data_IF_134086488728
#
_entry.id   IF_134086488728
#
_cell.length_a   1.000
_cell.length_b   1.000
_cell.length_c   1.000
_cell.angle_alpha   90.00
_cell.angle_beta   90.00
_cell.angle_gamma   90.00
#
_symmetry.space_group_name_H-M   'P 1'
#
loop_
_entity.id
_entity.type
_entity.pdbx_description
1 polymer ?
#
# COMPACT_ATOMS: atom_id res chain seq x y z
N UNK A 1 9.25 -16.09 33.95
CA UNK A 1 8.17 -15.91 33.23
C UNK A 1 8.40 -14.10 32.84
N UNK A 2 8.14 -14.24 31.24
CA UNK A 2 8.50 -12.88 30.89
C UNK A 2 7.39 -11.82 30.96
N UNK A 3 7.79 -10.80 30.81
CA UNK A 3 7.03 -9.43 31.53
C UNK A 3 6.18 -9.17 30.57
N UNK A 4 4.63 -8.87 31.35
CA UNK A 4 4.07 -8.47 30.07
C UNK A 4 3.66 -6.95 29.85
N UNK A 5 4.82 -6.13 29.58
CA UNK A 5 5.03 -4.41 29.22
C UNK A 5 5.17 -4.10 28.19
N UNK A 6 5.80 -5.16 27.20
CA UNK A 6 5.76 -4.97 25.43
C UNK A 6 4.60 -4.80 24.49
N UNK A 7 3.06 -5.39 25.16
CA UNK A 7 2.33 -5.32 24.54
C UNK A 7 1.63 -4.22 23.63
N UNK A 8 1.39 -2.73 24.31
CA UNK A 8 0.67 -2.07 24.05
C UNK A 8 1.22 -1.09 22.62
N UNK A 9 2.27 -1.07 22.52
CA UNK A 9 3.23 -0.51 21.37
C UNK A 9 3.22 -1.45 19.91
N UNK A 10 3.49 -2.40 20.13
CA UNK A 10 3.32 -3.48 19.18
C UNK A 10 2.25 -3.70 18.58
N UNK A 11 1.23 -3.29 19.67
CA UNK A 11 -0.69 -3.32 18.73
C UNK A 11 -0.75 -1.88 18.39
N UNK A 12 -0.30 -0.40 19.01
CA UNK A 12 -0.03 0.91 18.43
C UNK A 12 0.65 0.85 16.85
N UNK A 13 1.85 0.30 16.72
CA UNK A 13 2.21 0.18 15.54
C UNK A 13 1.44 -0.35 14.40
N UNK A 14 0.75 -1.77 14.71
CA UNK A 14 -0.32 -2.17 14.09
C UNK A 14 -1.23 -1.60 13.29
N UNK A 15 -2.11 -0.93 14.16
CA UNK A 15 -3.04 -0.22 14.64
C UNK A 15 -2.76 1.19 13.06
N UNK A 16 -2.00 1.46 13.40
CA UNK A 16 -0.88 2.71 12.50
C UNK A 16 -0.93 1.91 11.18
N UNK A 17 -0.41 1.16 10.78
CA UNK A 17 -0.40 0.45 9.63
C UNK A 17 -1.19 -0.01 8.86
N UNK A 18 -2.31 -0.32 9.99
CA UNK A 18 -3.65 -0.60 9.14
C UNK A 18 -4.33 0.79 8.83
N UNK A 19 -4.18 1.48 9.55
CA UNK A 19 -4.99 3.21 9.26
C UNK A 19 -4.44 3.55 7.64
N UNK A 20 -2.94 3.50 7.71
CA UNK A 20 -2.18 3.63 6.49
C UNK A 20 -2.57 2.88 5.28
N UNK A 21 -2.56 1.38 5.44
CA UNK A 21 -3.20 0.65 4.17
C UNK A 21 -4.29 1.19 3.46
N UNK A 22 -5.38 1.05 4.46
CA UNK A 22 -6.77 1.66 4.68
C UNK A 22 -6.90 3.04 4.06
N UNK A 23 -5.97 3.60 4.35
CA UNK A 23 -6.00 5.21 3.62
C UNK A 23 -5.32 5.29 2.08
N UNK A 24 -4.34 4.19 2.08
CA UNK A 24 -3.70 4.06 0.63
C UNK A 24 -4.91 3.43 -0.42
N UNK A 25 -5.91 2.65 0.15
CA UNK A 25 -6.90 2.01 -0.63
C UNK A 25 -8.22 2.75 -0.92
N UNK A 26 -8.15 3.92 -0.02
CA UNK A 26 -9.08 4.95 -0.42
C UNK A 26 -8.47 6.03 -0.86
N UNK A 27 -7.27 6.18 -1.05
CA UNK A 27 -6.96 7.36 -2.12
C UNK A 27 -6.91 6.87 -3.45
N UNK A 28 -6.38 5.59 -3.78
CA UNK A 28 -6.64 4.46 -5.30
C UNK A 28 -7.71 5.00 -5.35
N UNK A 29 -8.69 3.90 -4.77
CA UNK A 29 -10.55 3.66 -5.36
C UNK A 29 -10.87 5.23 -5.73
N UNK A 30 -10.49 6.36 -4.89
CA UNK A 30 -11.31 7.78 -5.26
C UNK A 30 -10.75 8.22 -6.43
N UNK A 31 -9.51 8.17 -6.33
CA UNK A 31 -8.13 8.51 -8.10
C UNK A 31 -9.05 8.02 -8.87
N UNK A 32 -9.20 6.19 -8.96
CA UNK A 32 -9.45 5.87 -10.18
C UNK A 32 -10.69 6.58 -10.48
N UNK A 33 -11.85 6.44 -9.67
CA UNK A 33 -13.29 6.93 -9.76
C UNK A 33 -13.17 8.56 -10.49
N UNK A 34 -12.28 9.45 -9.65
CA UNK A 34 -12.00 10.80 -10.66
C UNK A 34 -11.41 11.03 -11.70
N UNK A 35 -10.47 9.74 -12.36
CA UNK A 35 -10.12 9.89 -13.71
C UNK A 35 -11.41 9.22 -14.77
N UNK A 36 -12.21 8.27 -14.21
CA UNK A 36 -13.22 7.90 -14.88
C UNK A 36 -14.56 8.61 -15.07
N UNK A 37 -14.25 9.70 -14.21
CA UNK A 37 -15.56 11.27 -14.36
C UNK A 37 -14.45 12.13 -14.95
N UNK A 38 -13.49 12.30 -15.14
CA UNK A 38 -13.27 13.83 -15.39
C UNK A 38 -12.75 13.58 -17.19
N UNK A 39 -12.98 12.27 -17.87
CA UNK A 39 -13.05 12.77 -19.19
C UNK A 39 -11.23 12.91 -19.42
N UNK A 40 -11.55 13.98 -20.93
CA UNK A 40 -10.05 13.94 -21.16
C UNK A 40 -9.16 14.54 -20.55
N UNK A 41 -10.15 15.65 -19.21
CA UNK A 41 -9.73 16.63 -18.62
C UNK A 41 -8.70 16.08 -17.40
N UNK A 42 -7.33 16.32 -17.68
CA UNK A 42 -6.48 16.31 -16.16
C UNK A 42 -6.69 16.18 -14.84
N UNK A 43 -6.87 15.56 -13.72
CA UNK A 43 -7.26 15.77 -12.59
C UNK A 43 -6.21 16.90 -11.95
N UNK A 44 -6.70 17.50 -10.86
CA UNK A 44 -5.90 18.33 -10.02
C UNK A 44 -4.23 18.12 -9.55
N UNK A 45 -3.51 19.02 -9.98
CA UNK A 45 -2.01 18.16 -8.97
C UNK A 45 -1.85 17.56 -8.12
N UNK A 46 -2.89 18.18 -7.07
CA UNK A 46 -2.57 18.01 -5.87
C UNK A 46 -3.59 16.38 -5.76
N UNK A 47 -4.46 16.12 -6.57
CA UNK A 47 -4.78 14.66 -6.74
C UNK A 47 -3.90 13.98 -7.01
N UNK A 48 -2.98 13.96 -8.26
CA UNK A 48 -2.16 13.47 -8.36
C UNK A 48 -0.76 12.93 -7.67
N UNK A 49 -0.47 14.34 -6.95
CA UNK A 49 1.03 14.29 -5.76
C UNK A 49 0.27 13.06 -4.52
N UNK A 50 -0.77 13.36 -3.90
CA UNK A 50 -1.68 12.41 -2.92
C UNK A 50 -1.44 10.88 -3.58
N UNK A 51 -2.38 10.65 -4.76
CA UNK A 51 -1.96 9.30 -5.28
C UNK A 51 -0.94 8.53 -5.43
N UNK A 52 0.50 9.10 -6.19
CA UNK A 52 2.02 9.41 -6.24
C UNK A 52 2.13 8.90 -4.72
N UNK A 53 2.05 9.74 -4.11
CA UNK A 53 2.43 9.33 -2.58
C UNK A 53 1.92 8.05 -1.81
N UNK A 54 0.77 8.31 -1.54
CA UNK A 54 0.08 6.76 -1.23
C UNK A 54 0.63 5.65 -1.89
N UNK A 55 1.48 5.72 -3.24
CA UNK A 55 1.75 4.43 -4.04
C UNK A 55 3.29 4.50 -3.48
N UNK A 56 4.26 5.11 -3.28
CA UNK A 56 5.37 5.14 -2.62
C UNK A 56 5.27 4.87 -1.42
N UNK A 57 4.37 5.26 -0.44
CA UNK A 57 3.88 4.47 0.95
C UNK A 57 3.88 2.74 0.84
N UNK A 58 3.44 2.26 -0.16
CA UNK A 58 2.73 1.05 -0.11
C UNK A 58 4.20 0.21 -0.81
N UNK A 59 5.10 0.61 -1.28
CA UNK A 59 6.06 -0.03 -2.24
C UNK A 59 7.10 0.40 -0.60
N UNK A 60 7.18 1.42 0.16
CA UNK A 60 7.69 1.54 0.95
C UNK A 60 7.41 0.37 2.46
N UNK A 61 5.70 0.23 2.60
CA UNK A 61 5.35 -0.70 3.55
C UNK A 61 6.41 -2.42 3.26
N UNK A 62 6.35 -3.18 1.73
CA UNK A 62 6.24 -3.84 1.14
C UNK A 62 7.69 -3.98 2.00
N UNK A 63 8.98 -3.08 1.34
CA UNK A 63 9.89 -3.43 1.42
C UNK A 63 10.41 -3.16 2.61
N UNK A 64 9.63 -2.61 3.85
CA UNK A 64 10.06 -2.18 5.42
C UNK A 64 9.75 -4.11 5.63
N UNK A 65 8.47 -4.48 4.84
CA UNK A 65 8.08 -5.92 5.80
C UNK A 65 8.76 -6.96 5.27
N UNK A 66 9.48 -7.04 4.07
CA UNK A 66 10.13 -8.09 3.19
C UNK A 66 11.81 -8.09 3.49
N UNK A 67 12.67 -6.95 3.95
CA UNK A 67 13.70 -6.47 4.34
C UNK A 67 13.74 -7.13 6.03
N UNK A 68 13.12 -6.81 6.66
CA UNK A 68 13.26 -6.97 7.95
C UNK A 68 13.27 -8.57 8.52
N UNK A 69 13.28 -9.23 7.08
CA UNK A 69 13.12 -10.83 7.39
C UNK A 69 12.10 -11.56 8.14
N UNK A 70 10.81 -10.32 8.40
CA UNK A 70 9.79 -11.05 9.03
C UNK A 70 9.05 -12.01 8.31
N UNK A 71 9.67 -13.08 8.96
CA UNK A 71 9.49 -14.71 9.10
C UNK A 71 7.55 -14.79 9.37
N UNK A 72 7.21 -15.91 8.48
CA UNK A 72 5.59 -16.14 9.15
C UNK A 72 5.49 -16.65 10.43
N UNK A 73 6.50 -16.77 10.69
CA UNK A 73 6.53 -17.06 12.63
C UNK A 73 6.70 -16.24 13.51
N UNK A 74 6.93 -15.16 13.23
CA UNK A 74 6.89 -13.66 14.21
C UNK A 74 5.85 -13.00 14.31
N UNK A 75 4.83 -13.66 15.35
CA UNK A 75 3.48 -12.67 15.72
C UNK A 75 2.42 -12.46 14.82
N UNK A 76 1.37 -12.93 15.32
CA UNK A 76 0.37 -12.30 15.00
C UNK A 76 0.04 -11.15 13.96
N UNK A 77 0.29 -10.52 14.13
CA UNK A 77 0.26 -8.67 13.80
C UNK A 77 0.91 -9.04 12.37
N UNK A 78 2.36 -9.53 12.01
CA UNK A 78 3.03 -9.31 10.97
C UNK A 78 2.21 -10.04 9.94
N UNK A 79 1.80 -11.02 10.40
CA UNK A 79 0.54 -11.97 9.04
C UNK A 79 -0.30 -11.43 8.79
N UNK A 80 -1.22 -10.13 10.12
CA UNK A 80 -2.17 -9.32 9.16
C UNK A 80 -1.80 -8.47 8.93
N UNK A 81 -1.06 -7.56 8.79
CA UNK A 81 -0.56 -6.49 7.80
C UNK A 81 -0.18 -7.14 6.51
N UNK A 82 0.51 -8.36 6.09
CA UNK A 82 1.13 -8.94 5.05
C UNK A 82 -0.38 -9.29 4.33
N UNK A 83 -1.49 -9.74 5.18
CA UNK A 83 -2.23 -10.26 4.38
C UNK A 83 -3.29 -9.16 4.05
N UNK A 84 -3.02 -7.89 4.58
CA UNK A 84 -3.74 -6.62 4.27
C UNK A 84 -3.34 -5.80 3.00
N UNK A 85 -2.15 -5.81 2.47
CA UNK A 85 -1.20 -5.71 1.60
C UNK A 85 -1.82 -6.51 0.70
N UNK A 86 -1.92 -8.11 0.56
CA UNK A 86 -2.28 -9.09 -0.29
C UNK A 86 -4.12 -8.15 -0.71
N UNK A 87 -4.83 -7.98 -0.25
CA UNK A 87 -6.33 -7.52 -0.11
C UNK A 87 -5.95 -5.88 -0.57
N UNK A 88 -5.13 -5.39 -0.28
CA UNK A 88 -4.86 -4.63 -1.48
C UNK A 88 -4.41 -4.49 -2.99
N UNK A 89 -3.98 -5.51 -2.94
CA UNK A 89 -2.99 -6.15 -4.78
C UNK A 89 -4.61 -5.88 -5.57
N UNK A 90 -5.50 -5.91 -5.60
CA UNK A 90 -6.45 -5.84 -6.63
C UNK A 90 -7.12 -4.21 -6.74
N UNK A 91 -6.98 -3.59 -5.55
CA UNK A 91 -7.02 -2.05 -5.92
C UNK A 91 -5.85 -1.23 -6.42
N UNK A 92 -4.98 -1.96 -6.12
CA UNK A 92 -3.19 -1.63 -7.03
C UNK A 92 -3.79 -1.84 -8.91
N UNK A 93 -4.05 -2.84 -9.02
CA UNK A 93 -3.79 -3.44 -10.29
C UNK A 93 -5.56 -2.69 -10.75
N UNK A 94 -6.06 -1.92 -10.20
CA UNK A 94 -7.57 -0.98 -11.11
C UNK A 94 -6.63 0.16 -10.94
N UNK A 95 -5.89 0.80 -10.78
CA UNK A 95 -5.42 1.72 -10.96
C UNK A 95 -4.65 2.05 -12.28
N UNK A 96 -3.82 0.86 -13.04
CA UNK A 96 -3.63 0.80 -13.99
C UNK A 96 -3.95 1.64 -15.55
N UNK A 97 -5.23 1.40 -15.45
CA UNK A 97 -6.23 1.91 -16.44
C UNK A 97 -5.73 3.49 -16.43
N UNK A 98 -6.13 4.09 -14.85
CA UNK A 98 -5.98 5.75 -14.75
C UNK A 98 -4.91 6.30 -14.56
N UNK A 99 -3.51 5.75 -14.34
CA UNK A 99 -2.07 6.30 -14.51
C UNK A 99 -2.04 7.14 -15.74
N UNK A 100 -2.56 6.55 -16.72
CA UNK A 100 -1.85 6.88 -18.08
C UNK A 100 -1.81 8.69 -18.46
N UNK A 101 -2.77 9.24 -17.61
CA UNK A 101 -3.13 10.92 -17.66
C UNK A 101 -1.32 11.55 -17.54
N UNK A 102 -0.72 10.61 -16.29
CA UNK A 102 0.49 11.22 -15.53
C UNK A 102 1.41 10.34 -15.25
N UNK A 103 2.40 10.64 -15.57
CA UNK A 103 3.93 9.73 -15.67
C UNK A 103 3.96 9.79 -14.45
N UNK A 104 4.10 10.59 -13.21
CA UNK A 104 4.27 10.17 -12.10
C UNK A 104 3.66 9.18 -11.44
N UNK A 105 2.55 9.28 -11.59
CA UNK A 105 1.59 8.32 -11.39
C UNK A 105 1.71 6.87 -11.72
N UNK A 106 1.75 6.85 -13.62
CA UNK A 106 2.32 5.52 -13.85
C UNK A 106 3.80 4.99 -13.43
N UNK A 107 4.34 5.45 -13.47
CA UNK A 107 5.59 5.10 -12.17
C UNK A 107 5.37 4.49 -11.19
N UNK A 108 5.21 5.39 -10.52
CA UNK A 108 4.70 4.50 -9.20
C UNK A 108 3.77 3.71 -8.70
N UNK A 109 2.72 3.36 -9.75
CA UNK A 109 1.95 2.11 -9.78
C UNK A 109 3.12 0.64 -10.39
N UNK A 110 3.59 1.43 -11.00
CA UNK A 110 5.12 -0.18 -12.07
C UNK A 110 5.65 -0.25 -10.70
N UNK A 111 6.14 0.69 -10.27
CA UNK A 111 6.93 0.39 -8.70
C UNK A 111 6.57 -0.46 -7.65
N UNK A 112 4.83 0.17 -7.45
CA UNK A 112 4.04 -0.77 -6.22
C UNK A 112 3.71 -1.86 -6.58
N UNK A 113 3.61 -2.11 -8.09
CA UNK A 113 3.01 -3.69 -8.92
C UNK A 113 4.49 -4.25 -8.52
N UNK A 114 5.61 -3.83 -8.99
CA UNK A 114 6.85 -4.49 -9.19
C UNK A 114 6.92 -5.04 -7.02
N UNK A 115 6.88 -4.45 -6.20
CA UNK A 115 7.26 -4.44 -4.93
C UNK A 115 6.43 -5.47 -4.40
N UNK A 116 5.48 -5.90 -5.08
CA UNK A 116 4.67 -7.05 -5.12
C UNK A 116 5.35 -8.45 -5.43
N UNK A 117 5.96 -8.53 -6.12
CA UNK A 117 6.74 -9.86 -6.44
C UNK A 117 8.17 -9.94 -5.39
N UNK A 118 7.98 -9.10 -4.38
CA UNK A 118 8.59 -9.11 -3.06
C UNK A 118 7.65 -10.50 -2.08
N UNK A 119 6.70 -9.70 -2.01
CA UNK A 119 5.79 -10.94 -1.09
C UNK A 119 5.19 -11.87 -1.84
N UNK A 120 5.35 -12.13 -3.00
CA UNK A 120 5.33 -13.18 -4.08
C UNK A 120 5.99 -14.26 -4.11
N UNK A 121 7.20 -14.47 -3.64
CA UNK A 121 8.29 -14.75 -4.04
C UNK A 121 8.58 -16.09 -2.81
N UNK A 122 7.65 -15.87 -1.48
CA UNK A 122 7.72 -16.46 -0.52
C UNK A 122 7.60 -17.62 -0.10
N UNK A 123 7.62 -19.04 -0.61
CA UNK A 123 7.45 -20.49 -0.66
C UNK A 123 6.32 -20.19 0.98
#
# INVERSE_FOLDING_TARGET
SPSNSDKPIVHLGTSAINSLISRCRQVMTSYVNDEATSGEMRLPQERVVEMASVLNAVVTLIDGLTKRGAAPVASNAHNDVWLELIELYPTLVDCVPSCKSDRRVEDAVVEALKAYKSLLKRP
#
